data_IF_502611011252
#
_entry.id   IF_502611011252
#
_cell.length_a   1.000
_cell.length_b   1.000
_cell.length_c   1.000
_cell.angle_alpha   90.00
_cell.angle_beta   90.00
_cell.angle_gamma   90.00
#
_symmetry.space_group_name_H-M   'P 1'
#
loop_
_entity.id
_entity.type
_entity.pdbx_description
1 polymer ?
#
# COMPACT_ATOMS: atom_id res chain seq x y z
N UNK A 1 -3.00 16.40 17.26
CA UNK A 1 -4.48 16.82 18.34
C UNK A 1 -3.46 16.09 19.65
N UNK A 2 -3.87 16.98 20.70
CA UNK A 2 -3.12 16.96 21.94
C UNK A 2 -4.31 15.79 23.03
N UNK A 3 -3.16 14.93 23.68
CA UNK A 3 -4.00 13.69 24.94
C UNK A 3 -3.54 13.82 25.94
N UNK A 4 -4.78 14.69 27.03
CA UNK A 4 -4.34 14.88 27.94
C UNK A 4 -4.68 13.47 29.14
N UNK A 5 -3.64 13.20 29.75
CA UNK A 5 -3.31 11.54 30.81
C UNK A 5 -3.62 12.95 32.22
N UNK A 6 -4.88 12.38 33.23
CA UNK A 6 -4.76 12.80 34.53
C UNK A 6 -4.56 11.42 34.98
N UNK A 7 -3.40 11.54 35.94
CA UNK A 7 -3.74 10.61 37.08
C UNK A 7 -3.38 10.78 38.38
N UNK A 8 -4.89 10.10 39.32
CA UNK A 8 -4.98 10.42 40.55
C UNK A 8 -4.90 9.13 41.10
N UNK A 9 -3.83 9.38 42.30
CA UNK A 9 -3.05 8.89 43.57
C UNK A 9 -3.27 9.17 44.40
N UNK A 10 -4.30 8.65 45.41
CA UNK A 10 -4.53 8.93 46.85
C UNK A 10 -4.94 10.26 47.30
N UNK A 11 -5.52 10.64 48.45
CA UNK A 11 -6.06 11.84 48.59
C UNK A 11 -4.66 13.16 48.96
N UNK A 12 -3.50 12.49 49.27
CA UNK A 12 -2.23 13.81 49.26
C UNK A 12 -1.73 13.98 48.43
N UNK A 13 -1.92 13.32 47.39
CA UNK A 13 -1.01 12.99 45.71
C UNK A 13 -1.35 14.56 44.87
N UNK A 14 -0.51 15.07 44.58
CA UNK A 14 -0.80 16.26 43.68
C UNK A 14 -1.24 15.62 42.15
N UNK A 15 -2.01 15.92 41.67
CA UNK A 15 -2.42 15.62 40.29
C UNK A 15 -1.85 16.12 39.52
N UNK A 16 -0.70 15.66 38.69
CA UNK A 16 0.34 16.46 37.58
C UNK A 16 -0.76 15.85 36.26
N UNK A 17 -1.10 16.97 35.31
CA UNK A 17 -1.14 16.80 33.86
C UNK A 17 -0.55 16.75 33.16
N UNK A 18 -0.02 15.42 32.44
CA UNK A 18 0.61 15.41 31.55
C UNK A 18 -0.01 15.49 29.93
N UNK A 19 0.40 16.37 29.11
CA UNK A 19 -0.40 16.61 27.54
C UNK A 19 0.87 15.74 26.67
N UNK A 20 -0.23 14.60 26.11
CA UNK A 20 1.22 14.25 24.78
C UNK A 20 0.58 14.38 23.54
N UNK A 21 1.30 14.10 23.08
CA UNK A 21 1.30 14.76 21.30
C UNK A 21 0.41 13.50 20.77
N UNK A 22 -0.66 13.40 20.09
CA UNK A 22 -1.13 12.19 18.92
C UNK A 22 -0.55 12.37 17.73
N UNK A 23 0.23 11.37 17.28
CA UNK A 23 0.88 11.49 16.00
C UNK A 23 -0.42 11.66 14.89
N UNK A 24 0.01 11.40 13.49
CA UNK A 24 -1.16 11.17 12.80
C UNK A 24 -1.46 10.30 12.26
N UNK A 25 -2.48 10.28 11.71
CA UNK A 25 -3.21 9.01 11.31
C UNK A 25 -2.18 7.83 10.32
N UNK A 26 -2.15 6.07 10.97
CA UNK A 26 -1.32 5.91 10.75
C UNK A 26 -0.10 5.79 10.97
N UNK A 27 0.52 6.10 12.07
CA UNK A 27 1.23 6.23 12.85
C UNK A 27 1.39 5.96 14.52
N UNK A 28 2.40 5.08 14.98
CA UNK A 28 2.30 4.97 16.68
C UNK A 28 3.24 5.74 17.01
N UNK A 29 3.16 6.48 18.47
CA UNK A 29 4.05 7.00 18.91
C UNK A 29 4.11 6.69 20.47
N UNK A 30 5.31 5.50 20.89
CA UNK A 30 5.83 5.13 21.98
C UNK A 30 6.10 6.67 23.35
N UNK A 31 5.62 6.49 24.59
CA UNK A 31 6.01 7.45 25.53
C UNK A 31 6.45 6.63 26.60
N UNK A 32 7.18 7.06 27.39
CA UNK A 32 7.79 6.44 29.07
C UNK A 32 7.49 7.64 29.67
N UNK A 33 6.60 7.33 30.58
CA UNK A 33 5.84 7.93 31.47
C UNK A 33 6.81 7.77 33.29
N UNK A 34 7.23 8.60 33.69
CA UNK A 34 8.10 8.37 34.82
C UNK A 34 6.62 9.10 36.05
N UNK A 35 6.33 8.27 36.97
CA UNK A 35 5.79 8.63 38.49
C UNK A 35 6.58 8.84 39.70
N UNK A 36 6.92 9.70 39.85
CA UNK A 36 8.03 10.20 41.01
C UNK A 36 6.91 10.07 42.43
N UNK A 37 7.93 9.66 43.42
CA UNK A 37 7.35 10.52 44.94
C UNK A 37 6.10 9.11 45.41
N UNK A 38 6.54 7.78 45.10
CA UNK A 38 6.37 6.49 45.74
C UNK A 38 7.27 5.91 46.29
N UNK A 39 6.51 5.40 47.17
CA UNK A 39 6.91 4.32 48.71
C UNK A 39 8.00 3.59 47.90
N UNK A 40 7.56 3.02 46.76
CA UNK A 40 8.19 2.06 46.13
C UNK A 40 9.47 2.42 45.56
N UNK A 41 10.15 3.62 45.02
CA UNK A 41 10.74 4.74 44.46
C UNK A 41 9.67 4.56 42.90
N UNK A 42 10.80 5.75 42.29
CA UNK A 42 10.29 6.20 40.48
C UNK A 42 9.81 4.85 39.89
N UNK A 43 8.23 4.45 39.62
CA UNK A 43 7.89 3.82 38.42
C UNK A 43 7.97 4.45 36.97
N UNK A 44 8.39 3.74 36.11
CA UNK A 44 8.18 3.77 34.44
C UNK A 44 7.31 3.25 33.71
N UNK A 45 6.44 4.13 33.56
CA UNK A 45 5.07 3.37 32.65
C UNK A 45 5.42 3.69 31.06
N UNK A 46 5.74 2.67 30.16
CA UNK A 46 5.62 2.63 29.19
C UNK A 46 3.35 2.77 28.06
N UNK A 47 3.77 3.73 27.33
CA UNK A 47 1.69 4.14 27.03
C UNK A 47 2.60 4.57 25.44
N UNK A 48 1.78 3.57 24.65
CA UNK A 48 1.97 3.74 23.15
C UNK A 48 0.20 4.22 22.52
N UNK A 49 0.68 5.37 21.90
CA UNK A 49 -0.48 6.54 21.54
C UNK A 49 -0.68 6.38 19.73
N UNK A 50 -1.59 5.64 19.27
CA UNK A 50 -1.92 5.51 18.15
C UNK A 50 -2.78 6.87 17.63
N UNK A 51 -2.19 7.11 15.91
CA UNK A 51 -3.12 8.32 15.42
C UNK A 51 -4.44 8.37 15.56
N UNK A 52 -5.49 9.58 15.79
CA UNK A 52 -6.51 9.48 15.46
C UNK A 52 -6.77 9.20 14.09
N UNK A 53 -8.00 8.17 13.79
CA UNK A 53 -8.37 7.97 12.73
C UNK A 53 -9.21 9.00 11.70
N UNK A 54 -9.21 9.34 10.57
CA UNK A 54 -9.98 10.85 10.13
C UNK A 54 -11.12 10.82 10.15
N UNK A 55 -11.87 11.83 10.38
CA UNK A 55 -13.74 11.97 9.49
C UNK A 55 -13.69 11.29 7.69
N UNK A 56 -14.74 10.74 7.67
CA UNK A 56 -14.72 10.47 6.46
C UNK A 56 -14.42 10.95 5.47
N UNK A 57 -14.39 12.53 5.11
CA UNK A 57 -13.51 13.35 4.19
C UNK A 57 -12.34 13.26 4.32
N UNK A 58 -11.88 13.02 5.75
CA UNK A 58 -9.99 12.81 5.58
C UNK A 58 -9.99 11.53 5.37
N UNK A 59 -10.97 10.43 5.47
CA UNK A 59 -10.46 9.33 4.98
C UNK A 59 -10.56 8.70 3.30
N UNK A 60 -11.35 9.95 2.77
CA UNK A 60 -11.50 9.51 0.94
C UNK A 60 -10.03 10.60 0.79
N UNK A 61 -9.49 11.19 1.08
CA UNK A 61 -8.01 12.24 0.93
C UNK A 61 -7.28 10.93 0.96
N UNK A 62 -7.36 10.49 2.43
CA UNK A 62 -6.43 9.09 2.72
C UNK A 62 -6.58 8.13 1.46
N UNK A 63 -7.46 7.82 1.06
CA UNK A 63 -7.64 6.93 0.07
C UNK A 63 -7.37 7.29 -1.09
N UNK A 64 -7.51 8.30 -1.64
CA UNK A 64 -6.37 9.30 -3.20
C UNK A 64 -5.06 8.98 -2.82
N UNK A 65 -4.38 9.47 -1.24
CA UNK A 65 -2.97 9.49 -1.80
C UNK A 65 -2.48 8.00 -1.68
N UNK A 66 -3.35 7.25 -1.40
CA UNK A 66 -3.21 5.64 -1.50
C UNK A 66 -2.86 5.07 -2.48
N UNK A 67 -4.12 5.72 -3.02
CA UNK A 67 -4.04 5.44 -4.50
C UNK A 67 -2.86 5.47 -5.38
N UNK A 68 -2.58 6.82 -5.36
CA UNK A 68 -1.44 7.18 -6.13
C UNK A 68 0.10 6.43 -5.65
N UNK A 69 -0.18 6.29 -4.45
CA UNK A 69 1.22 5.59 -3.86
C UNK A 69 0.79 3.77 -4.53
N UNK A 70 -0.18 3.26 -4.73
CA UNK A 70 -0.17 1.96 -5.19
C UNK A 70 -0.05 2.39 -6.55
N UNK A 71 -0.53 3.19 -7.50
CA UNK A 71 -0.20 3.34 -9.30
C UNK A 71 1.98 3.50 -8.88
N UNK A 72 2.30 3.88 -8.31
CA UNK A 72 4.16 3.95 -8.61
C UNK A 72 4.57 2.29 -7.90
N UNK A 73 4.07 1.88 -7.06
CA UNK A 73 4.36 0.16 -6.03
C UNK A 73 4.05 -1.00 -7.37
N UNK A 74 2.91 -0.56 -8.23
CA UNK A 74 2.72 -2.02 -8.97
C UNK A 74 3.41 -1.82 -10.69
N UNK A 75 4.24 -0.93 -10.51
CA UNK A 75 5.10 -0.80 -12.18
C UNK A 75 5.99 -2.15 -12.21
N UNK A 76 6.46 -2.42 -11.27
CA UNK A 76 7.62 -3.09 -11.39
C UNK A 76 8.47 -3.09 -12.11
N UNK A 77 8.65 -3.63 -13.38
CA UNK A 77 9.89 -3.24 -14.36
C UNK A 77 9.63 -2.15 -15.28
N UNK A 78 8.59 -1.63 -15.22
CA UNK A 78 7.90 -0.63 -16.16
C UNK A 78 8.46 0.67 -15.85
N UNK A 79 8.49 1.82 -16.41
CA UNK A 79 8.56 3.14 -16.61
C UNK A 79 7.04 3.69 -15.57
N UNK A 80 6.52 3.41 -16.47
CA UNK A 80 5.16 3.77 -16.48
C UNK A 80 3.46 3.38 -16.75
N UNK A 81 2.76 3.50 -16.22
CA UNK A 81 1.47 2.57 -16.49
C UNK A 81 1.14 3.30 -18.11
N UNK A 82 1.45 3.93 -18.34
CA UNK A 82 1.22 4.35 -20.20
C UNK A 82 2.37 3.88 -20.78
N UNK A 83 2.86 2.91 -20.78
CA UNK A 83 3.71 2.36 -21.28
C UNK A 83 4.55 1.15 -20.52
N UNK A 84 3.33 -0.30 -20.08
CA UNK A 84 3.77 -1.34 -19.63
C UNK A 84 4.17 -2.36 -20.52
N UNK A 85 5.28 -2.74 -20.45
CA UNK A 85 5.66 -4.04 -21.29
C UNK A 85 5.72 -5.33 -21.15
N UNK A 86 6.17 -5.58 -19.34
CA UNK A 86 5.78 -6.52 -18.69
C UNK A 86 4.47 -6.64 -17.69
N UNK A 87 4.66 -7.41 -16.78
CA UNK A 87 3.62 -8.21 -15.68
C UNK A 87 4.11 -6.96 -14.79
N UNK A 88 2.71 -6.47 -14.31
CA UNK A 88 2.42 -5.43 -13.36
C UNK A 88 3.01 -6.52 -11.69
N UNK A 89 3.27 -5.49 -10.98
CA UNK A 89 3.36 -6.58 -9.60
C UNK A 89 2.35 -6.07 -8.73
N UNK A 90 1.22 -6.46 -8.73
CA UNK A 90 0.00 -6.07 -8.01
C UNK A 90 0.26 -6.29 -6.43
N UNK A 91 -0.16 -5.21 -5.61
CA UNK A 91 0.41 -5.06 -4.14
C UNK A 91 -1.14 -5.28 -3.39
N UNK A 92 -0.95 -6.12 -1.83
CA UNK A 92 -2.18 -6.22 -1.50
C UNK A 92 -2.51 -5.31 -0.18
N UNK A 93 -1.48 -4.55 -0.27
CA UNK A 93 -1.59 -3.85 1.07
C UNK A 93 -0.83 -2.59 0.40
N UNK A 94 -1.04 -1.28 0.97
CA UNK A 94 -0.20 0.12 0.90
C UNK A 94 -0.05 1.12 1.71
N UNK A 95 0.56 2.12 1.81
CA UNK A 95 0.38 3.41 3.02
C UNK A 95 -0.83 3.38 4.02
N UNK A 96 -0.28 3.98 5.29
CA UNK A 96 -1.15 3.46 6.02
C UNK A 96 -1.95 2.22 6.74
N UNK A 97 -1.58 1.10 5.99
CA UNK A 97 -2.02 -0.49 6.29
C UNK A 97 -3.55 -0.73 5.57
N UNK A 98 -3.31 0.32 4.47
CA UNK A 98 -4.77 0.32 3.53
C UNK A 98 -4.33 -0.97 3.06
N UNK A 99 -5.51 -1.76 2.75
CA UNK A 99 -5.34 -2.88 1.49
C UNK A 99 -5.66 -2.74 0.81
N UNK A 100 -5.54 -3.52 -0.74
CA UNK A 100 -6.14 -3.02 -2.16
C UNK A 100 -6.35 -4.41 -2.26
N UNK A 101 -7.20 -4.50 -2.99
CA UNK A 101 -8.04 -5.51 -4.23
C UNK A 101 -8.06 -5.31 -5.07
N UNK A 102 -8.00 -6.36 -6.17
CA UNK A 102 -7.66 -6.04 -7.81
C UNK A 102 -9.01 -7.06 -8.31
N UNK A 103 -9.61 -6.23 -9.21
CA UNK A 103 -10.15 -6.78 -10.54
C UNK A 103 -9.72 -6.83 -11.44
N UNK A 104 -9.75 -7.38 -12.91
CA UNK A 104 -9.32 -7.40 -13.91
C UNK A 104 -11.02 -6.99 -14.86
N UNK A 105 -11.40 -5.80 -15.39
CA UNK A 105 -12.25 -5.01 -16.33
C UNK A 105 -12.08 -5.27 -18.08
N UNK A 106 -10.53 -6.40 -17.70
CA UNK A 106 -10.61 -6.52 -19.61
C UNK A 106 -9.64 -7.71 -19.17
N UNK A 107 -10.15 -8.91 -18.55
CA UNK A 107 -8.83 -9.91 -18.25
C UNK A 107 -8.68 -10.74 -19.53
N UNK A 108 -9.14 -10.30 -20.58
CA UNK A 108 -8.80 -11.05 -21.54
C UNK A 108 -7.08 -10.03 -21.93
N UNK A 109 -7.04 -8.59 -21.68
CA UNK A 109 -5.56 -8.25 -21.80
C UNK A 109 -4.56 -8.41 -20.90
N UNK A 110 -5.51 -8.12 -19.21
CA UNK A 110 -4.31 -8.23 -18.32
C UNK A 110 -5.53 -8.96 -17.37
N UNK A 111 -5.02 -9.99 -16.51
CA UNK A 111 -6.11 -10.19 -15.72
C UNK A 111 -5.74 -10.05 -14.15
N UNK A 112 -6.62 -10.42 -13.08
CA UNK A 112 -6.35 -9.74 -11.76
C UNK A 112 -5.07 -9.84 -11.08
N UNK A 113 -4.24 -10.52 -11.68
CA UNK A 113 -3.01 -10.81 -11.20
C UNK A 113 -1.86 -9.67 -11.29
N UNK A 114 -2.14 -9.36 -12.67
CA UNK A 114 -1.31 -8.10 -13.34
C UNK A 114 -0.61 -8.88 -14.19
N UNK A 115 -0.89 -10.02 -14.65
CA UNK A 115 -0.10 -11.02 -15.78
C UNK A 115 -0.94 -10.85 -17.09
N UNK A 116 0.05 -9.93 -18.27
CA UNK A 116 -0.33 -9.60 -19.70
C UNK A 116 -0.42 -11.21 -19.90
N UNK A 117 -1.80 -11.10 -20.61
CA UNK A 117 -2.46 -12.21 -21.05
C UNK A 117 -2.76 -12.31 -23.22
N UNK A 118 -2.86 -10.98 -23.62
CA UNK A 118 -2.54 -10.56 -25.25
C UNK A 118 -1.62 -11.00 -25.76
N UNK A 119 -0.74 -11.55 -26.47
CA UNK A 119 0.14 -11.97 -27.08
C UNK A 119 0.92 -11.05 -28.39
N UNK A 120 -0.23 -10.24 -28.98
CA UNK A 120 -0.39 -9.50 -29.89
C UNK A 120 -0.61 -8.47 -29.54
N UNK A 121 0.72 -7.77 -29.28
CA UNK A 121 0.04 -6.16 -28.94
C UNK A 121 0.14 -5.14 -30.29
N UNK A 122 -0.97 -4.55 -30.40
CA UNK A 122 -0.95 -3.60 -31.74
C UNK A 122 0.59 -2.53 -31.56
N UNK A 123 1.06 -1.88 -32.88
CA UNK A 123 1.84 -1.23 -32.43
C UNK A 123 1.30 0.09 -31.93
N UNK A 124 0.06 0.41 -31.90
CA UNK A 124 -0.80 1.99 -30.83
C UNK A 124 -0.67 1.41 -29.56
N UNK A 125 -0.27 0.13 -29.14
CA UNK A 125 -0.97 -0.24 -27.46
C UNK A 125 -2.42 -0.45 -27.85
N UNK A 126 -2.42 -1.11 -26.72
CA UNK A 126 -4.12 -1.39 -25.80
C UNK A 126 -4.33 -1.17 -24.76
N UNK A 127 -5.23 -0.62 -24.17
CA UNK A 127 -5.59 -0.19 -22.81
C UNK A 127 -6.66 -1.31 -22.32
N UNK A 128 -5.52 -1.19 -21.05
CA UNK A 128 -6.57 -2.93 -20.27
C UNK A 128 -6.49 -1.77 -19.11
N UNK A 129 -7.93 -2.20 -18.08
CA UNK A 129 -8.45 -1.39 -17.01
C UNK A 129 -8.68 -2.64 -15.92
N UNK A 130 -8.19 -2.01 -14.68
CA UNK A 130 -8.02 -2.81 -13.66
C UNK A 130 -9.54 -2.11 -12.57
N UNK A 131 -10.19 -2.62 -11.90
CA UNK A 131 -10.82 -1.70 -10.65
C UNK A 131 -9.89 -2.18 -9.29
N UNK A 132 -9.90 -1.21 -8.75
CA UNK A 132 -9.00 -1.09 -7.09
C UNK A 132 -9.73 -0.94 -6.04
N UNK A 133 -10.15 -2.03 -5.39
CA UNK A 133 -10.41 -1.38 -3.89
C UNK A 133 -9.70 -1.34 -2.80
N UNK A 134 -9.87 -0.09 -2.06
CA UNK A 134 -8.93 0.48 -1.12
C UNK A 134 -9.71 0.04 -0.31
N UNK A 135 -9.32 -0.11 1.58
CA UNK A 135 -10.03 -1.00 2.49
C UNK A 135 -9.50 -0.58 3.73
N UNK A 136 -9.87 0.71 4.63
CA UNK A 136 -9.55 0.27 5.79
C UNK A 136 -10.50 0.42 7.06
N UNK A 137 -10.61 -0.36 7.82
CA UNK A 137 -11.28 -0.60 8.82
C UNK A 137 -12.65 -1.01 8.09
N UNK A 138 -13.65 -0.08 8.80
CA UNK A 138 -15.28 0.05 7.84
C UNK A 138 -15.44 0.47 6.73
N UNK A 139 -14.66 1.31 5.81
CA UNK A 139 -14.35 2.43 4.71
C UNK A 139 -13.50 1.69 3.85
N UNK A 140 -14.35 1.79 2.27
CA UNK A 140 -14.14 1.03 1.23
C UNK A 140 -13.98 2.12 -0.08
N UNK A 141 -12.92 2.50 -0.91
CA UNK A 141 -13.34 3.54 -1.80
C UNK A 141 -12.65 2.14 -3.07
N UNK A 142 -13.48 2.71 -4.57
CA UNK A 142 -13.00 1.71 -5.39
C UNK A 142 -12.51 2.92 -6.93
N UNK A 143 -11.41 2.40 -7.28
CA UNK A 143 -11.14 3.42 -8.49
C UNK A 143 -10.68 2.49 -9.77
N UNK A 144 -10.56 3.02 -11.13
CA UNK A 144 -10.35 2.44 -12.15
C UNK A 144 -9.41 2.91 -12.25
N UNK A 145 -8.42 1.95 -12.90
CA UNK A 145 -6.88 2.06 -13.49
C UNK A 145 -6.61 1.83 -14.83
N UNK A 146 -6.43 2.74 -15.92
CA UNK A 146 -6.15 2.59 -16.91
C UNK A 146 -4.60 2.22 -17.66
N UNK A 147 -4.25 1.20 -17.94
CA UNK A 147 -2.98 0.17 -18.06
C UNK A 147 -2.73 0.33 -19.81
N UNK A 148 -1.72 1.09 -20.36
CA UNK A 148 -1.30 1.06 -21.82
C UNK A 148 -0.39 0.11 -21.95
N UNK A 149 -0.70 -0.68 -22.19
CA UNK A 149 0.09 -2.40 -22.46
C UNK A 149 0.67 -1.74 -24.02
N UNK A 150 2.02 -1.70 -23.95
CA UNK A 150 2.87 -1.40 -24.98
C UNK A 150 3.69 -2.72 -26.02
N UNK A 151 3.87 -3.05 -27.08
CA UNK A 151 4.86 -4.02 -27.92
C UNK A 151 6.29 -3.55 -26.74
N UNK A 152 6.76 -4.78 -26.49
CA UNK A 152 8.10 -4.63 -25.86
C UNK A 152 9.21 -4.29 -27.27
N UNK A 153 10.02 -3.49 -27.15
CA UNK A 153 11.28 -2.76 -27.89
C UNK A 153 11.71 -4.27 -27.94
N UNK A 154 11.81 -4.79 -29.56
CA UNK A 154 12.22 -5.62 -30.49
C UNK A 154 14.38 -5.14 -29.69
N UNK A 155 14.73 -4.66 -28.71
CA UNK A 155 16.49 -5.00 -28.81
C UNK A 155 17.03 -6.09 -28.07
N UNK A 156 18.23 -6.46 -28.11
CA UNK A 156 19.02 -7.55 -27.17
C UNK A 156 18.31 -8.15 -26.12
N UNK A 157 17.83 -7.53 -25.16
CA UNK A 157 16.76 -7.98 -24.22
C UNK A 157 15.67 -9.27 -24.85
N UNK A 158 15.18 -7.99 -25.67
CA UNK A 158 13.48 -9.23 -26.03
C UNK A 158 14.07 -10.22 -26.91
N UNK A 159 15.15 -10.11 -27.62
CA UNK A 159 15.53 -11.21 -28.61
C UNK A 159 16.56 -12.73 -27.20
N UNK A 160 16.90 -12.08 -26.14
CA UNK A 160 17.30 -12.87 -25.44
C UNK A 160 16.12 -13.47 -24.49
N UNK A 161 15.39 -12.84 -24.07
CA UNK A 161 13.93 -13.46 -23.23
C UNK A 161 13.30 -14.37 -24.29
N UNK A 162 13.39 -14.02 -25.65
CA UNK A 162 12.51 -14.88 -26.37
C UNK A 162 13.15 -16.50 -26.63
N UNK A 163 14.55 -16.39 -26.72
CA UNK A 163 15.58 -17.67 -26.65
C UNK A 163 15.65 -18.07 -25.24
N UNK A 164 15.58 -17.26 -23.92
CA UNK A 164 15.46 -18.42 -23.11
C UNK A 164 14.36 -19.09 -23.11
N UNK A 165 12.90 -18.25 -23.53
CA UNK A 165 11.40 -19.19 -23.61
C UNK A 165 11.80 -20.26 -24.36
N UNK A 166 12.02 -20.47 -24.89
CA UNK A 166 12.19 -21.41 -26.86
C UNK A 166 13.10 -22.63 -25.82
N UNK A 167 14.03 -21.96 -25.13
CA UNK A 167 14.69 -23.19 -25.06
C UNK A 167 14.41 -23.89 -23.51
N UNK A 168 13.16 -22.89 -22.50
CA UNK A 168 12.27 -23.72 -21.67
C UNK A 168 11.95 -24.91 -22.18
N UNK A 169 10.85 -24.20 -23.61
CA UNK A 169 9.98 -25.29 -23.98
C UNK A 169 10.07 -26.54 -24.16
N UNK A 170 11.51 -26.36 -24.96
CA UNK A 170 11.74 -27.40 -25.79
C UNK A 170 12.50 -28.15 -24.67
N UNK A 171 13.17 -27.79 -24.11
CA UNK A 171 13.79 -28.45 -22.57
C UNK A 171 12.41 -29.21 -21.63
N UNK A 172 11.86 -28.62 -21.56
CA UNK A 172 10.11 -29.24 -20.92
C UNK A 172 9.48 -30.49 -22.09
N UNK A 173 9.84 -30.16 -23.38
CA UNK A 173 9.15 -31.57 -24.43
C UNK A 173 9.98 -32.09 -24.28
N UNK A 174 11.23 -32.51 -24.41
CA UNK A 174 12.06 -33.55 -24.31
C UNK A 174 12.40 -34.61 -23.30
N UNK A 175 10.56 -34.58 -22.10
CA UNK A 175 11.11 -35.56 -20.96
C UNK A 175 9.91 -36.68 -21.51
#
# INVERSE_FOLDING_TARGET
SVLGIAVSFLPDTQIQKTELERPEFGQTKDYSLTVEGLEEGDQTIHVSVDGKEPETQGMMAVFDDAFDSVKEQILGENESLENVQTNLSLVSSTIYGIRVAWKSLTPELLDDFGVIQIQDIPPEGVTAQLQVKLSYSMYEQYYTLDVRLMMPKKDAQYYMMLLTKQLKDENNNTK
#
